data_IF_011452918378
#
_entry.id   IF_011452918378
#
_cell.length_a   1.000
_cell.length_b   1.000
_cell.length_c   1.000
_cell.angle_alpha   90.00
_cell.angle_beta   90.00
_cell.angle_gamma   90.00
#
_symmetry.space_group_name_H-M   'P 1'
#
loop_
_entity.id
_entity.type
_entity.pdbx_description
1 polymer ?
#
# COMPACT_ATOMS: atom_id res chain seq x y z
N UNK A 1 33.06 -5.11 -47.16
CA UNK A 1 34.47 -6.51 -47.43
C UNK A 1 34.01 -7.43 -45.93
N UNK A 2 34.52 -8.18 -46.56
CA UNK A 2 33.80 -9.93 -45.80
C UNK A 2 35.01 -10.09 -44.37
N UNK A 3 34.77 -11.00 -43.55
CA UNK A 3 35.26 -11.96 -42.60
C UNK A 3 35.83 -11.38 -41.12
N UNK A 4 35.50 -12.38 -39.97
CA UNK A 4 35.17 -13.52 -39.92
C UNK A 4 35.28 -14.13 -38.70
N UNK A 5 34.71 -14.55 -38.12
CA UNK A 5 34.45 -14.59 -36.67
C UNK A 5 35.23 -16.12 -36.00
N UNK A 6 35.82 -16.52 -35.15
CA UNK A 6 36.00 -17.47 -34.88
C UNK A 6 36.18 -17.64 -32.55
N UNK A 7 34.88 -18.58 -32.34
CA UNK A 7 34.93 -19.27 -31.52
C UNK A 7 35.76 -20.22 -31.44
N UNK A 8 36.60 -20.23 -29.96
CA UNK A 8 37.37 -21.57 -29.60
C UNK A 8 37.30 -21.93 -28.47
N UNK A 9 36.43 -23.27 -28.41
CA UNK A 9 36.25 -24.26 -27.26
C UNK A 9 37.83 -24.80 -27.05
N UNK A 10 38.41 -25.04 -26.05
CA UNK A 10 38.84 -26.55 -25.30
C UNK A 10 39.40 -25.98 -23.77
N UNK A 11 38.49 -27.05 -22.92
CA UNK A 11 38.73 -27.78 -21.87
C UNK A 11 39.96 -28.04 -21.37
N UNK A 12 39.50 -28.00 -19.45
CA UNK A 12 39.02 -29.15 -18.89
C UNK A 12 40.45 -29.22 -17.91
N UNK A 13 40.54 -29.84 -16.64
CA UNK A 13 41.49 -29.97 -15.69
C UNK A 13 42.38 -28.43 -15.14
N UNK A 14 42.51 -28.66 -13.81
CA UNK A 14 42.12 -29.61 -12.79
C UNK A 14 42.72 -28.70 -11.61
N UNK A 15 42.95 -29.62 -10.13
CA UNK A 15 43.23 -29.66 -8.72
C UNK A 15 43.35 -28.18 -8.33
N UNK A 16 43.45 -28.24 -7.02
CA UNK A 16 43.38 -27.60 -5.67
C UNK A 16 45.13 -27.15 -5.40
N UNK A 17 45.06 -26.10 -4.61
CA UNK A 17 45.88 -25.93 -3.71
C UNK A 17 45.59 -25.68 -2.62
N UNK A 18 44.82 -26.07 -1.41
CA UNK A 18 44.90 -25.29 -0.08
C UNK A 18 46.02 -25.35 0.99
N UNK A 19 46.17 -24.03 0.47
CA UNK A 19 47.03 -23.40 2.15
C UNK A 19 46.50 -23.94 3.39
N UNK A 20 47.30 -24.85 3.73
CA UNK A 20 47.57 -25.03 5.52
C UNK A 20 47.84 -23.98 6.10
N UNK A 21 47.28 -23.36 6.99
CA UNK A 21 47.63 -22.75 8.00
C UNK A 21 46.96 -23.38 9.22
N UNK A 22 47.91 -24.07 10.11
CA UNK A 22 47.99 -24.40 11.55
C UNK A 22 47.61 -23.80 12.25
N UNK A 23 46.94 -23.49 12.69
CA UNK A 23 46.43 -23.12 14.01
C UNK A 23 45.31 -24.39 15.09
N UNK A 24 46.17 -24.75 16.37
CA UNK A 24 45.51 -25.48 17.31
C UNK A 24 44.68 -24.63 18.28
N UNK A 25 43.43 -25.16 17.31
CA UNK A 25 42.28 -25.15 18.05
C UNK A 25 41.66 -26.12 18.49
N UNK A 26 41.36 -26.43 19.43
CA UNK A 26 40.94 -28.21 20.35
C UNK A 26 39.61 -28.70 19.54
N UNK A 27 39.85 -29.47 19.07
CA UNK A 27 38.66 -30.86 18.04
C UNK A 27 37.64 -30.78 19.14
N UNK A 28 36.86 -30.03 19.27
CA UNK A 28 35.34 -30.37 19.90
C UNK A 28 34.55 -31.08 18.62
N UNK A 29 34.64 -32.53 18.64
CA UNK A 29 33.54 -33.18 18.23
C UNK A 29 32.19 -32.80 17.89
N UNK A 30 31.48 -31.93 17.45
CA UNK A 30 30.12 -31.51 17.22
C UNK A 30 29.48 -33.01 16.33
N UNK A 31 28.89 -33.68 17.46
CA UNK A 31 28.04 -34.90 16.42
C UNK A 31 26.99 -33.73 15.67
N UNK A 32 26.90 -33.36 14.28
CA UNK A 32 26.07 -33.00 13.64
C UNK A 32 24.54 -33.80 13.35
N UNK A 33 23.88 -33.69 14.53
CA UNK A 33 22.60 -34.51 14.16
C UNK A 33 22.19 -33.91 12.79
N UNK A 34 21.59 -34.91 11.86
CA UNK A 34 21.00 -34.40 10.66
C UNK A 34 19.93 -33.57 11.10
N UNK A 35 19.59 -32.49 10.24
CA UNK A 35 18.22 -31.75 10.39
C UNK A 35 17.18 -32.49 10.22
N UNK A 36 16.54 -32.44 11.34
CA UNK A 36 15.30 -33.29 10.97
C UNK A 36 14.08 -32.24 10.39
N UNK A 37 13.62 -33.29 9.02
CA UNK A 37 13.06 -32.95 7.65
C UNK A 37 11.74 -31.98 8.61
N UNK A 38 11.86 -30.90 7.69
CA UNK A 38 10.62 -30.33 8.64
C UNK A 38 9.41 -30.60 7.85
N UNK A 39 7.97 -30.51 8.75
CA UNK A 39 6.89 -31.01 8.59
C UNK A 39 5.98 -30.64 7.30
N UNK A 40 5.47 -31.43 6.42
CA UNK A 40 5.36 -30.88 5.48
C UNK A 40 3.91 -29.91 5.17
N UNK A 41 3.97 -29.23 5.23
CA UNK A 41 2.73 -28.15 5.00
C UNK A 41 1.12 -28.90 4.43
N UNK A 42 0.08 -29.06 5.15
CA UNK A 42 -0.94 -29.09 5.05
C UNK A 42 -1.78 -28.43 4.39
N UNK A 43 -1.92 -28.68 3.18
CA UNK A 43 -3.22 -27.89 2.51
C UNK A 43 -3.98 -28.35 1.92
N UNK A 44 -5.19 -27.68 2.15
CA UNK A 44 -6.93 -28.42 1.46
C UNK A 44 -7.05 -27.18 1.22
N UNK A 45 -8.03 -27.67 -0.01
CA UNK A 45 -8.80 -26.88 -0.84
C UNK A 45 -10.20 -26.66 -0.09
N UNK A 46 -10.81 -25.53 0.01
CA UNK A 46 -12.15 -24.82 0.80
C UNK A 46 -13.45 -25.30 -0.62
N UNK A 47 -14.03 -25.91 -0.30
CA UNK A 47 -14.91 -25.93 -1.02
C UNK A 47 -16.10 -24.88 -1.09
N UNK A 48 -16.36 -24.33 -2.32
CA UNK A 48 -17.12 -23.23 -3.40
C UNK A 48 -18.11 -22.58 -2.36
N UNK A 49 -18.91 -23.42 -1.66
CA UNK A 49 -19.94 -23.11 -0.79
C UNK A 49 -19.35 -22.20 0.83
N UNK A 50 -18.52 -22.30 0.40
CA UNK A 50 -17.78 -22.10 1.97
C UNK A 50 -16.95 -20.37 1.59
N UNK A 51 -16.89 -19.80 0.27
CA UNK A 51 -16.19 -19.13 -0.25
C UNK A 51 -17.61 -18.07 -0.39
N UNK A 52 -16.57 -16.68 -0.27
CA UNK A 52 -17.48 -15.34 -0.84
C UNK A 52 -16.26 -14.18 -1.86
N UNK A 53 -16.68 -13.62 -2.26
CA UNK A 53 -15.66 -12.70 -3.41
C UNK A 53 -16.21 -11.06 -2.89
N UNK A 54 -15.09 -10.27 -3.21
CA UNK A 54 -14.84 -9.32 -3.06
C UNK A 54 -14.47 -8.24 -3.46
N UNK A 55 -14.92 -6.53 -4.09
CA UNK A 55 -14.35 -6.51 -5.30
C UNK A 55 -13.75 -4.76 -4.62
N UNK A 56 -12.44 -4.80 -5.27
CA UNK A 56 -11.47 -4.04 -4.90
C UNK A 56 -11.15 -2.82 -6.49
N UNK A 57 -10.64 -2.04 -5.68
CA UNK A 57 -9.63 -1.05 -7.02
C UNK A 57 -8.39 -2.00 -7.05
N UNK A 58 -8.20 -2.21 -8.63
CA UNK A 58 -6.66 -2.50 -8.66
C UNK A 58 -5.32 -1.79 -8.28
N UNK A 59 -4.17 -2.07 -7.93
CA UNK A 59 -3.16 -1.44 -7.53
C UNK A 59 -3.18 0.09 -8.77
N UNK A 60 -3.03 -0.32 -9.92
CA UNK A 60 -3.04 0.34 -10.95
C UNK A 60 -4.27 1.60 -10.89
N UNK A 61 -5.04 1.11 -10.50
CA UNK A 61 -6.46 2.07 -10.41
C UNK A 61 -6.19 3.59 -9.45
N UNK A 62 -5.71 2.22 -7.75
CA UNK A 62 -5.38 3.39 -6.97
C UNK A 62 -4.08 4.19 -7.01
N UNK A 63 -3.69 3.68 -7.78
CA UNK A 63 -2.29 4.94 -8.08
C UNK A 63 -2.85 6.02 -8.79
N UNK A 64 -3.39 5.91 -10.06
CA UNK A 64 -4.35 6.85 -10.92
C UNK A 64 -4.91 7.84 -10.18
N UNK A 65 -5.50 7.28 -9.43
CA UNK A 65 -6.79 8.15 -8.53
C UNK A 65 -5.59 8.75 -7.84
N UNK A 66 -4.85 8.64 -6.56
CA UNK A 66 -3.92 8.90 -5.63
C UNK A 66 -3.15 9.94 -6.47
N UNK A 67 -2.64 9.88 -7.97
CA UNK A 67 -2.18 10.57 -8.29
C UNK A 67 -2.77 12.29 -9.22
N UNK A 68 -3.92 11.75 -9.39
CA UNK A 68 -4.74 12.67 -9.44
C UNK A 68 -5.11 13.43 -8.77
N UNK A 69 -5.13 13.60 -7.50
CA UNK A 69 -5.82 13.81 -6.19
C UNK A 69 -4.09 14.81 -6.32
N UNK A 70 -3.24 14.59 -6.10
CA UNK A 70 -1.90 15.15 -5.85
C UNK A 70 -1.69 15.98 -6.92
N UNK A 71 -1.92 16.14 -8.11
CA UNK A 71 -1.81 16.99 -9.17
C UNK A 71 -2.78 17.84 -9.26
N UNK A 72 -3.89 17.72 -8.69
CA UNK A 72 -5.30 18.86 -8.64
C UNK A 72 -4.55 19.86 -7.40
N UNK A 73 -4.04 19.47 -6.88
CA UNK A 73 -3.62 19.98 -5.45
C UNK A 73 -2.32 20.67 -5.82
N UNK A 74 -1.36 20.27 -6.55
CA UNK A 74 0.17 20.65 -7.35
C UNK A 74 -0.94 22.07 -8.05
N UNK A 75 -1.62 21.47 -9.05
CA UNK A 75 -2.37 23.26 -10.06
C UNK A 75 -2.24 24.06 -8.88
N UNK A 76 -2.64 24.06 -7.59
CA UNK A 76 -3.19 25.31 -6.74
C UNK A 76 -2.49 25.57 -5.97
N UNK A 77 -1.60 25.38 -6.47
CA UNK A 77 -0.05 25.40 -5.68
C UNK A 77 0.24 24.92 -3.73
N UNK A 78 -0.89 23.75 -3.33
CA UNK A 78 -1.07 23.05 -2.51
C UNK A 78 0.17 21.96 -2.24
N UNK A 79 0.50 21.67 -0.76
CA UNK A 79 1.16 20.37 -0.54
C UNK A 79 0.73 19.60 0.15
N UNK A 80 0.21 18.50 -0.20
CA UNK A 80 -0.67 17.57 0.56
C UNK A 80 -0.28 16.19 0.28
N UNK A 81 -0.22 15.40 1.39
CA UNK A 81 -0.35 13.59 1.59
C UNK A 81 -1.97 13.42 0.70
N UNK A 82 -1.57 12.57 0.20
CA UNK A 82 -2.60 11.78 -0.51
C UNK A 82 -2.88 10.20 -0.19
N UNK A 83 -3.42 9.64 0.27
CA UNK A 83 -3.90 7.58 0.56
C UNK A 83 -4.99 7.61 -0.08
N UNK A 84 -4.86 6.23 -0.46
CA UNK A 84 -6.30 5.48 -0.93
C UNK A 84 -6.11 4.18 0.11
N UNK A 85 -6.95 3.85 0.80
CA UNK A 85 -7.63 2.66 1.55
C UNK A 85 -8.72 1.80 1.02
N UNK A 86 -8.66 0.73 0.94
CA UNK A 86 -9.58 -0.11 0.38
C UNK A 86 -10.32 -0.70 1.91
N UNK A 87 -11.72 -1.06 1.12
CA UNK A 87 -12.86 -1.39 1.85
C UNK A 87 -12.39 -1.86 3.07
N UNK A 88 -11.41 -2.95 3.08
CA UNK A 88 -11.08 -4.06 3.53
C UNK A 88 -10.12 -2.92 5.17
N UNK A 89 -9.83 -2.06 4.89
CA UNK A 89 -9.25 -1.30 5.74
C UNK A 89 -7.85 -1.11 5.78
N UNK A 90 -6.68 -1.59 4.27
CA UNK A 90 -5.84 -1.45 4.25
C UNK A 90 -5.46 -0.49 3.06
N UNK A 91 -4.19 0.02 3.35
CA UNK A 91 -4.08 1.10 2.93
C UNK A 91 -3.18 0.41 1.60
N UNK A 92 -3.70 1.09 0.36
CA UNK A 92 -3.22 0.56 -0.88
C UNK A 92 -2.14 0.92 -1.81
N UNK A 93 -2.26 2.74 -1.44
CA UNK A 93 -1.23 3.69 -2.09
C UNK A 93 -1.11 4.93 -1.03
N UNK A 94 0.01 5.53 -0.48
CA UNK A 94 0.24 6.30 0.19
C UNK A 94 1.31 7.40 -0.84
N UNK A 95 1.26 8.81 -1.03
CA UNK A 95 1.92 9.41 -1.81
C UNK A 95 2.42 10.98 -1.01
N UNK A 96 3.10 11.17 -0.25
CA UNK A 96 3.70 12.31 0.08
C UNK A 96 4.41 13.35 -0.59
N UNK A 97 3.60 13.98 -0.91
CA UNK A 97 3.99 15.66 -1.99
C UNK A 97 4.90 16.71 -1.23
N UNK A 98 6.12 16.55 -2.07
CA UNK A 98 7.41 17.82 -1.67
C UNK A 98 6.91 18.92 -0.89
N UNK A 99 7.31 18.73 0.19
CA UNK A 99 6.72 20.14 1.04
C UNK A 99 5.61 19.70 1.84
N UNK A 100 4.90 18.81 1.84
CA UNK A 100 4.17 18.28 2.68
C UNK A 100 4.04 18.49 4.38
N UNK A 101 3.25 18.64 4.64
CA UNK A 101 3.17 19.25 6.58
C UNK A 101 3.48 17.73 7.33
N UNK A 102 4.22 17.22 8.40
CA UNK A 102 4.87 16.36 9.02
C UNK A 102 3.25 15.11 9.65
N UNK A 103 2.32 16.19 9.82
CA UNK A 103 0.84 15.39 9.95
C UNK A 103 0.17 14.72 8.66
N UNK A 104 0.42 15.41 7.58
CA UNK A 104 -1.07 15.01 6.74
C UNK A 104 -0.80 13.63 6.00
N UNK A 105 0.25 12.50 6.56
CA UNK A 105 0.35 11.43 6.33
C UNK A 105 -0.61 10.70 6.08
N UNK A 106 -0.10 10.86 8.02
CA UNK A 106 -1.16 9.77 8.80
C UNK A 106 -2.72 10.25 8.46
N UNK A 107 -2.69 11.78 8.48
CA UNK A 107 -4.14 12.53 8.65
C UNK A 107 -5.09 11.79 7.19
N UNK A 108 -4.28 12.08 6.10
CA UNK A 108 -4.85 11.03 4.82
C UNK A 108 -5.39 9.92 4.62
N UNK A 109 -4.31 9.15 5.48
CA UNK A 109 -4.78 7.41 6.11
C UNK A 109 -6.13 7.60 6.49
N UNK A 110 -6.54 8.32 7.53
CA UNK A 110 -7.54 7.90 8.65
C UNK A 110 -8.92 8.75 7.91
N UNK A 111 -8.20 9.89 7.10
CA UNK A 111 -9.89 10.70 6.67
C UNK A 111 -10.17 9.71 5.11
N UNK A 112 -8.98 8.83 4.33
CA UNK A 112 -10.01 7.48 3.87
C UNK A 112 -10.47 6.30 4.03
N UNK A 113 -9.43 5.90 5.43
CA UNK A 113 -10.15 5.17 6.50
C UNK A 113 -11.74 4.98 7.16
N UNK A 114 -11.80 6.85 6.78
CA UNK A 114 -12.58 7.22 7.75
C UNK A 114 -13.79 6.72 6.35
N UNK A 115 -13.67 7.47 5.24
CA UNK A 115 -14.65 7.89 4.15
C UNK A 115 -15.07 6.60 3.93
N UNK A 116 -14.20 5.33 3.65
CA UNK A 116 -14.70 4.26 2.98
C UNK A 116 -15.72 3.27 3.90
N UNK A 117 -15.10 3.46 5.50
CA UNK A 117 -15.64 2.98 6.43
C UNK A 117 -17.28 3.23 6.24
N UNK A 118 -17.99 4.80 6.27
CA UNK A 118 -18.80 4.83 6.36
C UNK A 118 -20.16 5.36 4.80
N UNK A 119 -18.86 5.07 3.43
CA UNK A 119 -19.42 5.38 2.18
C UNK A 119 -20.02 6.91 2.51
N UNK A 120 -19.49 7.45 2.89
CA UNK A 120 -19.56 9.28 2.66
C UNK A 120 -18.31 9.77 2.73
N UNK A 121 -18.37 11.03 2.44
CA UNK A 121 -17.34 12.40 2.86
C UNK A 121 -16.72 12.56 4.23
N UNK A 122 -16.34 12.51 4.41
CA UNK A 122 -15.86 12.84 5.54
C UNK A 122 -16.24 14.22 6.43
N UNK A 123 -16.28 15.25 5.01
CA UNK A 123 -17.17 16.58 5.89
C UNK A 123 -18.37 16.33 6.21
N UNK A 124 -19.46 15.49 5.27
CA UNK A 124 -20.47 15.10 5.83
C UNK A 124 -20.77 14.56 7.24
N UNK A 125 -19.50 13.64 7.48
CA UNK A 125 -19.19 12.57 8.63
C UNK A 125 -18.96 13.23 10.02
N UNK A 126 -18.04 14.40 9.69
CA UNK A 126 -17.79 15.53 10.62
C UNK A 126 -19.28 16.15 11.24
N UNK A 127 -20.06 16.56 10.82
CA UNK A 127 -22.06 17.63 11.09
C UNK A 127 -22.47 16.13 11.67
N UNK A 128 -22.28 14.84 11.74
CA UNK A 128 -22.73 13.48 12.66
C UNK A 128 -22.45 13.78 14.52
N UNK A 129 -20.83 14.23 14.28
CA UNK A 129 -20.41 14.49 15.62
C UNK A 129 -21.34 15.26 16.44
N UNK A 130 -22.13 16.12 15.90
CA UNK A 130 -23.21 17.28 16.53
C UNK A 130 -24.23 16.35 17.54
N UNK A 131 -24.76 15.35 16.61
CA UNK A 131 -25.48 14.48 17.41
C UNK A 131 -24.65 12.57 18.50
N UNK A 132 -23.88 12.77 17.82
CA UNK A 132 -23.09 11.35 17.42
C UNK A 132 -21.45 11.75 18.54
N UNK A 133 -21.41 12.19 18.71
CA UNK A 133 -20.07 13.05 19.07
C UNK A 133 -19.37 11.41 20.12
N UNK A 134 -19.09 10.50 20.16
CA UNK A 134 -18.19 9.58 20.06
C UNK A 134 -18.03 8.47 19.25
N UNK A 135 -18.46 9.07 17.84
CA UNK A 135 -17.92 8.09 16.42
C UNK A 135 -16.44 8.56 16.53
N UNK A 136 -16.10 9.84 16.65
CA UNK A 136 -14.89 10.02 16.36
C UNK A 136 -14.12 9.38 17.67
N UNK A 137 -13.79 8.22 18.58
CA UNK A 137 -13.52 7.42 19.46
C UNK A 137 -13.21 6.24 18.66
N UNK A 138 -13.68 6.06 17.77
CA UNK A 138 -13.61 4.47 17.12
C UNK A 138 -12.16 5.10 16.34
N UNK A 139 -11.33 3.76 16.85
CA UNK A 139 -10.17 3.29 16.45
C UNK A 139 -10.19 3.57 14.71
N UNK A 140 -8.82 4.79 14.44
CA UNK A 140 -8.53 4.42 13.22
C UNK A 140 -8.77 5.81 12.32
N UNK A 141 -9.92 6.36 12.57
CA UNK A 141 -10.92 7.01 12.16
C UNK A 141 -10.35 8.70 12.54
N UNK A 142 -10.74 9.60 11.72
CA UNK A 142 -10.38 11.03 11.26
C UNK A 142 -11.97 11.83 10.96
N UNK A 143 -12.34 12.38 11.85
CA UNK A 143 -13.71 12.87 11.08
C UNK A 143 -13.38 14.17 10.82
N UNK A 144 -12.61 14.95 9.42
CA UNK A 144 -12.33 15.98 9.49
C UNK A 144 -12.38 15.89 7.77
N UNK A 145 -12.75 16.91 6.95
CA UNK A 145 -12.87 17.16 5.78
C UNK A 145 -11.84 16.54 5.22
N UNK A 146 -11.54 15.97 3.74
CA UNK A 146 -10.26 15.26 3.02
C UNK A 146 -10.43 14.39 2.73
N UNK A 147 -11.76 13.34 2.81
CA UNK A 147 -12.38 11.56 2.63
C UNK A 147 -13.06 11.80 1.66
N UNK A 148 -12.78 11.05 0.52
CA UNK A 148 -13.57 10.78 -0.30
C UNK A 148 -14.25 9.52 -0.37
N UNK A 149 -15.73 8.79 -0.35
CA UNK A 149 -15.25 6.95 -0.68
C UNK A 149 -15.37 7.01 -2.26
N UNK A 150 -14.74 6.20 -2.87
CA UNK A 150 -15.16 5.43 -4.08
C UNK A 150 -16.32 4.15 -4.18
N UNK A 151 -17.14 3.92 -4.41
CA UNK A 151 -17.92 3.15 -5.21
C UNK A 151 -17.94 2.02 -5.98
N UNK A 152 -18.77 0.58 -6.07
CA UNK A 152 -18.80 -0.28 -7.42
C UNK A 152 -20.40 -0.80 -6.62
N UNK A 153 -21.06 -0.62 -8.03
CA UNK A 153 -22.55 -0.68 -8.02
C UNK A 153 -23.30 -0.41 -6.60
N UNK A 154 -22.94 0.73 -6.47
CA UNK A 154 -23.46 1.17 -5.36
C UNK A 154 -22.84 0.91 -4.22
N UNK A 155 -21.84 0.01 -3.48
CA UNK A 155 -21.60 -0.54 -2.56
C UNK A 155 -19.79 0.07 -2.45
N UNK A 156 -19.77 0.66 -1.27
CA UNK A 156 -17.73 1.41 -1.21
C UNK A 156 -16.61 0.49 -1.49
N UNK A 157 -16.19 0.39 -2.32
CA UNK A 157 -14.64 -0.44 -2.69
C UNK A 157 -13.41 0.39 -2.01
N UNK A 158 -13.27 1.59 -1.85
CA UNK A 158 -12.29 2.34 -1.40
C UNK A 158 -12.49 3.74 -1.13
N UNK A 159 -11.28 4.14 0.06
CA UNK A 159 -11.51 5.95 0.12
C UNK A 159 -10.46 6.56 -0.11
N UNK A 160 -10.80 7.54 -1.18
CA UNK A 160 -9.42 8.53 -1.22
C UNK A 160 -9.11 9.64 0.02
N UNK A 161 -8.51 9.88 0.40
CA UNK A 161 -8.01 10.82 1.80
C UNK A 161 -6.88 11.58 1.28
N UNK A 162 -6.86 13.05 1.30
CA UNK A 162 -6.19 13.82 1.17
C UNK A 162 -5.76 15.10 2.69
N UNK A 163 -4.59 15.30 2.81
CA UNK A 163 -4.64 16.65 3.90
C UNK A 163 -3.15 17.40 3.53
N UNK A 164 -2.66 18.46 3.80
CA UNK A 164 -1.89 19.57 4.08
C UNK A 164 -2.34 20.68 3.46
N UNK A 165 -3.93 20.77 3.05
CA UNK A 165 -4.12 22.22 2.06
C UNK A 165 -4.47 23.45 3.45
N UNK A 166 -4.93 24.42 3.12
CA UNK A 166 -5.09 24.95 4.22
C UNK A 166 -6.13 25.06 4.87
N UNK A 167 -7.64 24.22 4.08
CA UNK A 167 -8.58 23.45 4.76
C UNK A 167 -9.01 22.30 4.41
N UNK A 168 -9.47 21.20 4.94
CA UNK A 168 -10.19 19.85 4.73
C UNK A 168 -11.11 20.26 3.52
N UNK A 169 -11.55 21.19 3.38
CA UNK A 169 -12.38 21.35 2.22
C UNK A 169 -11.94 21.36 0.40
N UNK A 170 -10.66 21.74 1.01
CA UNK A 170 -9.79 22.05 0.23
C UNK A 170 -9.10 20.35 -0.09
N UNK A 171 -8.63 19.81 0.82
CA UNK A 171 -8.31 18.82 1.22
C UNK A 171 -9.45 17.64 0.15
N UNK A 172 -10.48 17.42 0.32
CA UNK A 172 -11.67 16.57 -0.04
C UNK A 172 -12.28 17.07 -1.52
N UNK A 173 -11.83 18.19 -1.93
CA UNK A 173 -11.97 18.90 -3.36
C UNK A 173 -10.88 17.86 -4.13
N UNK A 174 -9.82 17.99 -3.45
CA UNK A 174 -8.45 17.23 -4.46
C UNK A 174 -8.99 15.43 -4.30
N UNK A 175 -9.39 15.17 -3.12
CA UNK A 175 -10.14 13.80 -3.34
C UNK A 175 -11.17 13.40 -4.50
N UNK A 176 -11.81 14.19 -4.10
CA UNK A 176 -13.10 13.89 -5.03
C UNK A 176 -12.34 14.24 -6.37
N UNK A 177 -11.18 14.88 -7.05
CA UNK A 177 -10.63 14.63 -8.23
C UNK A 177 -9.96 13.95 -8.61
N UNK A 178 -9.46 13.29 -7.70
CA UNK A 178 -9.13 11.86 -7.63
C UNK A 178 -10.35 10.33 -7.37
N UNK A 179 -11.34 10.43 -7.25
CA UNK A 179 -12.23 9.88 -7.54
C UNK A 179 -12.79 10.27 -9.13
N UNK A 180 -12.75 11.22 -9.15
CA UNK A 180 -13.29 11.32 -10.84
C UNK A 180 -12.38 11.17 -12.04
N UNK A 181 -10.89 10.37 -11.78
CA UNK A 181 -9.80 10.33 -12.36
C UNK A 181 -10.46 8.51 -13.16
N UNK A 182 -11.11 8.03 -12.26
CA UNK A 182 -11.82 6.26 -12.36
C UNK A 182 -12.53 6.61 -13.16
N UNK A 183 -13.60 7.80 -13.22
CA UNK A 183 -14.87 7.86 -14.03
C UNK A 183 -14.49 7.74 -15.89
N UNK A 184 -12.88 7.69 -16.24
CA UNK A 184 -12.68 8.05 -17.25
C UNK A 184 -11.79 6.74 -18.17
#
# INVERSE_FOLDING_TARGET
>A
MKKISKRARVLTGGAVLAGVLAGTFGAVSASADAPAAAPAAVTADAPAKNLTQSTHLTTAAATKAAQAALDAAKKENQRVSVAVVDRNGNTIVTLRGDGAGPQSYESAVKKAYTAVSWNAPTSELAKRLEQAPNLKDIPGTLFLAGGAPVAAKGAPVAGIGVAGAPSGDLDEKFAQAGVAALNR
#
